data_IF_958948870681
#
_entry.id   IF_958948870681
#
_cell.length_a   1.000
_cell.length_b   1.000
_cell.length_c   1.000
_cell.angle_alpha   90.00
_cell.angle_beta   90.00
_cell.angle_gamma   90.00
#
_symmetry.space_group_name_H-M   'P 1'
#
loop_
_entity.id
_entity.type
_entity.pdbx_description
1 polymer ?
#
# COMPACT_ATOMS: atom_id res chain seq x y z
N UNK A 1 14.55 9.24 -4.01
CA UNK A 1 13.46 8.45 -3.63
C UNK A 1 13.76 6.23 -3.83
N UNK A 2 15.25 6.46 -4.83
CA UNK A 2 15.33 4.86 -4.61
C UNK A 2 15.89 4.53 -3.22
N UNK A 3 16.41 5.72 -2.14
CA UNK A 3 16.72 4.87 -0.89
C UNK A 3 15.85 4.52 -0.02
N UNK A 4 14.77 4.31 -0.20
CA UNK A 4 13.74 3.74 0.36
C UNK A 4 13.31 2.45 -0.05
N UNK A 5 14.50 1.98 -0.19
CA UNK A 5 14.81 0.13 0.05
C UNK A 5 14.23 -0.40 0.92
N UNK A 6 13.12 -1.43 0.24
CA UNK A 6 12.82 -2.47 1.97
C UNK A 6 13.48 -2.73 3.40
N UNK A 7 13.99 -1.49 3.77
CA UNK A 7 14.21 -1.73 4.77
C UNK A 7 14.69 -0.77 6.02
N UNK A 8 13.22 -0.14 5.87
CA UNK A 8 12.64 0.43 6.77
C UNK A 8 14.01 1.45 8.08
N UNK A 9 13.88 2.86 7.22
CA UNK A 9 14.69 3.85 8.12
C UNK A 9 14.47 3.71 9.72
N UNK A 10 15.35 3.62 10.32
CA UNK A 10 15.15 3.56 11.59
C UNK A 10 14.12 4.77 12.88
N UNK A 11 13.62 4.25 13.28
CA UNK A 11 12.90 4.82 14.17
C UNK A 11 13.53 6.62 14.62
N UNK A 12 14.90 6.97 14.87
CA UNK A 12 15.50 8.12 14.85
C UNK A 12 15.55 8.46 13.97
N UNK A 13 15.83 8.45 12.70
CA UNK A 13 15.83 8.93 11.19
C UNK A 13 14.54 9.07 11.20
N UNK A 14 13.06 8.72 11.36
CA UNK A 14 11.73 8.80 10.99
C UNK A 14 11.86 10.07 11.88
N UNK A 15 12.31 10.33 13.59
CA UNK A 15 12.16 11.50 14.24
C UNK A 15 12.38 12.83 13.92
N UNK A 16 13.67 12.14 12.72
CA UNK A 16 14.33 13.42 12.43
C UNK A 16 14.43 14.04 11.87
N UNK A 17 13.65 13.42 10.25
CA UNK A 17 13.24 13.46 9.32
C UNK A 17 11.66 13.31 7.96
N UNK A 18 10.82 12.59 9.36
CA UNK A 18 10.05 12.49 8.82
C UNK A 18 8.93 14.13 8.97
N UNK A 19 8.07 14.13 8.52
CA UNK A 19 6.88 14.63 8.75
C UNK A 19 5.67 14.50 9.79
N UNK A 20 5.02 15.70 10.38
CA UNK A 20 4.22 14.90 11.23
C UNK A 20 2.49 15.50 10.73
N UNK A 21 1.87 15.12 10.98
CA UNK A 21 0.45 15.92 11.09
C UNK A 21 -0.05 16.10 10.05
N UNK A 22 0.15 15.29 8.79
CA UNK A 22 -0.23 15.26 7.07
C UNK A 22 -1.96 14.91 7.42
N UNK A 23 -2.45 15.69 6.97
CA UNK A 23 -4.15 15.38 6.59
C UNK A 23 -4.19 15.50 4.85
N UNK A 24 -5.28 14.38 4.36
CA UNK A 24 -5.17 14.02 3.21
C UNK A 24 -6.59 13.79 3.11
N UNK A 25 -7.26 14.53 2.35
CA UNK A 25 -9.01 14.27 3.03
C UNK A 25 -9.88 14.74 1.62
N UNK A 26 -10.95 14.42 1.31
CA UNK A 26 -11.78 14.11 0.22
C UNK A 26 -11.35 13.88 -1.11
N UNK A 27 -10.65 13.29 -1.56
CA UNK A 27 -10.23 12.99 -2.79
C UNK A 27 -11.04 12.00 -3.57
N UNK A 28 -10.85 11.90 -4.76
CA UNK A 28 -11.64 10.82 -5.27
C UNK A 28 -10.52 10.22 -6.19
N UNK A 29 -10.04 9.40 -6.58
CA UNK A 29 -8.89 8.55 -7.30
C UNK A 29 -9.52 7.67 -7.71
N UNK A 30 -9.39 7.43 -9.57
CA UNK A 30 -10.00 6.42 -9.80
C UNK A 30 -9.02 5.95 -11.08
N UNK A 31 -9.10 4.57 -11.46
CA UNK A 31 -7.98 4.37 -12.65
C UNK A 31 -6.68 4.64 -12.19
N UNK A 32 -5.96 4.20 -11.02
CA UNK A 32 -4.61 4.82 -10.79
C UNK A 32 -3.90 3.55 -10.94
N UNK A 33 -2.73 3.84 -11.68
CA UNK A 33 -1.78 2.58 -12.21
C UNK A 33 -1.08 1.73 -10.74
N UNK A 34 -0.94 2.33 -9.89
CA UNK A 34 -0.63 1.58 -8.48
C UNK A 34 -1.38 2.12 -7.20
N UNK A 35 -0.42 2.12 -6.38
CA UNK A 35 -1.77 3.05 -5.04
C UNK A 35 -1.93 3.97 -5.09
N UNK A 36 -3.49 4.04 -4.46
CA UNK A 36 -4.13 4.95 -4.85
C UNK A 36 -3.70 6.05 -3.54
N UNK A 37 -3.46 5.92 -1.96
CA UNK A 37 -2.96 6.57 -1.22
C UNK A 37 -2.09 5.77 -0.46
N UNK A 38 -0.77 6.11 -0.41
CA UNK A 38 0.17 5.97 0.37
C UNK A 38 1.09 6.61 1.04
N UNK A 39 0.51 6.77 2.30
CA UNK A 39 1.51 7.75 3.56
C UNK A 39 3.03 7.12 3.58
N UNK A 40 3.99 7.63 3.76
CA UNK A 40 5.20 6.90 4.02
C UNK A 40 6.48 7.62 5.05
N UNK A 41 6.70 6.89 6.09
CA UNK A 41 7.21 7.45 7.35
C UNK A 41 6.98 8.69 8.22
N UNK A 42 5.22 8.92 8.14
CA UNK A 42 4.99 9.80 8.64
C UNK A 42 4.56 9.47 10.13
N UNK A 43 4.42 10.77 11.20
CA UNK A 43 3.78 10.89 12.63
C UNK A 43 2.24 11.24 12.59
N UNK A 44 1.29 10.52 13.17
CA UNK A 44 0.27 10.97 13.05
C UNK A 44 -0.22 11.89 11.54
N UNK A 45 -0.43 10.92 10.80
CA UNK A 45 -0.93 10.86 9.38
C UNK A 45 -2.89 11.03 9.56
N UNK A 46 -3.38 11.60 9.02
CA UNK A 46 -5.09 11.49 8.70
C UNK A 46 -5.21 11.46 7.78
N UNK A 47 -5.80 10.13 7.36
CA UNK A 47 -6.31 9.71 5.70
C UNK A 47 -7.96 9.74 5.69
N UNK A 48 -8.84 10.67 5.44
CA UNK A 48 -10.02 10.48 5.90
C UNK A 48 -11.18 11.35 5.03
N UNK A 49 -12.16 10.49 4.48
CA UNK A 49 -13.40 10.72 3.22
C UNK A 49 -12.60 10.83 1.91
N UNK A 50 -11.52 9.91 1.62
CA UNK A 50 -11.09 9.79 0.52
C UNK A 50 -11.92 8.28 -0.41
N UNK A 51 -12.30 8.40 -1.97
CA UNK A 51 -12.43 7.45 -2.09
C UNK A 51 -11.57 6.97 -3.44
N UNK A 52 -11.43 5.84 -3.29
CA UNK A 52 -10.74 4.97 -4.26
C UNK A 52 -11.50 3.92 -5.28
N UNK A 53 -11.14 4.13 -5.98
CA UNK A 53 -11.76 2.99 -7.35
C UNK A 53 -10.82 2.62 -8.82
N UNK A 54 -10.88 1.39 -8.70
CA UNK A 54 -9.76 1.06 -9.74
C UNK A 54 -7.90 1.70 -9.30
N UNK A 55 -8.03 1.36 -8.17
CA UNK A 55 -6.70 1.52 -8.02
C UNK A 55 -6.03 -0.54 -8.33
N UNK A 56 -4.23 -0.13 -8.63
CA UNK A 56 -3.18 -1.11 -8.94
C UNK A 56 -3.24 -1.89 -10.47
N UNK A 57 -4.11 -1.10 -11.32
CA UNK A 57 -4.85 -1.34 -12.17
C UNK A 57 -3.28 -1.23 -13.56
N UNK A 58 -2.23 -1.10 -13.17
CA UNK A 58 -0.86 -1.60 -14.10
C UNK A 58 0.29 -2.11 -13.11
N UNK A 59 0.40 -1.92 -12.00
CA UNK A 59 1.29 -2.78 -11.19
C UNK A 59 0.89 -4.30 -10.85
N UNK A 60 -0.06 -4.47 -10.70
CA UNK A 60 -0.42 -5.85 -10.77
C UNK A 60 -0.86 -6.52 -11.76
N UNK A 61 -0.95 -5.88 -12.72
CA UNK A 61 -1.20 -6.35 -14.47
C UNK A 61 0.25 -7.35 -14.74
N UNK A 62 0.06 -8.35 -15.14
CA UNK A 62 1.26 -8.97 -16.24
C UNK A 62 1.85 -8.69 -17.43
N UNK A 63 1.36 -7.31 -17.73
CA UNK A 63 2.11 -6.71 -18.00
C UNK A 63 3.80 -5.56 -17.91
N UNK A 64 3.54 -5.55 -16.43
CA UNK A 64 4.66 -5.19 -15.91
C UNK A 64 5.70 -5.83 -15.51
N UNK A 65 6.27 -6.03 -16.23
CA UNK A 65 7.74 -6.85 -15.94
C UNK A 65 8.90 -5.87 -16.19
N UNK A 66 9.37 -5.70 -15.14
CA UNK A 66 10.21 -4.79 -15.31
C UNK A 66 11.65 -5.72 -15.14
N UNK A 67 12.58 -5.70 -16.00
CA UNK A 67 13.88 -6.25 -16.02
C UNK A 67 14.84 -4.96 -15.37
N UNK A 68 14.98 -4.92 -14.20
CA UNK A 68 15.96 -4.00 -13.56
C UNK A 68 17.34 -4.57 -14.19
N UNK A 69 18.52 -3.48 -13.63
CA UNK A 69 19.71 -3.88 -13.90
C UNK A 69 20.00 -4.17 -12.43
N UNK A 70 20.95 -5.76 -12.49
CA UNK A 70 21.56 -6.69 -11.41
C UNK A 70 22.46 -5.65 -11.19
N UNK A 71 22.74 -5.62 -9.98
CA UNK A 71 24.27 -4.82 -9.24
C UNK A 71 25.21 -5.84 -9.03
N UNK A 72 26.18 -5.96 -8.94
CA UNK A 72 27.44 -7.05 -8.57
C UNK A 72 27.32 -6.42 -6.76
N UNK A 73 28.45 -6.63 -6.21
CA UNK A 73 28.62 -6.37 -5.05
C UNK A 73 29.55 -4.56 -4.87
N UNK A 74 30.27 -4.37 -5.90
CA UNK A 74 30.51 -2.86 -6.12
C UNK A 74 29.18 -1.86 -6.69
N UNK A 75 27.91 -2.40 -6.48
CA UNK A 75 27.20 -1.62 -7.48
C UNK A 75 27.31 -1.23 -8.68
N UNK A 76 28.02 -1.88 -9.43
CA UNK A 76 27.99 -2.12 -11.17
C UNK A 76 27.00 -2.42 -11.22
N UNK A 77 26.26 -2.18 -12.49
CA UNK A 77 25.31 -3.28 -13.73
C UNK A 77 25.83 -4.71 -13.73
N UNK A 78 25.31 -5.85 -13.65
CA UNK A 78 26.06 -6.95 -13.66
C UNK A 78 24.83 -7.33 -14.84
N UNK A 79 24.53 -7.41 -15.49
CA UNK A 79 23.05 -7.84 -16.68
C UNK A 79 21.75 -6.87 -15.99
N UNK A 80 20.88 -7.52 -16.41
CA UNK A 80 19.26 -7.50 -15.92
C UNK A 80 19.12 -8.92 -14.99
N UNK A 81 18.42 -8.34 -14.01
CA UNK A 81 17.52 -9.03 -13.20
C UNK A 81 15.77 -8.76 -13.53
N UNK A 82 15.51 -10.39 -13.99
CA UNK A 82 14.04 -10.09 -13.80
C UNK A 82 13.70 -10.49 -12.50
N UNK A 83 13.10 -9.02 -11.92
CA UNK A 83 12.19 -8.73 -10.94
C UNK A 83 11.26 -9.56 -10.70
N UNK A 84 10.97 -10.33 -11.48
CA UNK A 84 9.75 -10.93 -11.38
C UNK A 84 8.44 -10.45 -11.54
N UNK A 85 7.58 -11.01 -12.29
CA UNK A 85 5.55 -10.45 -12.38
C UNK A 85 5.52 -9.42 -11.40
N UNK A 86 4.72 -8.61 -11.26
CA UNK A 86 4.44 -8.08 -10.34
C UNK A 86 5.22 -7.17 -8.84
N UNK A 87 5.28 -6.05 -9.49
CA UNK A 87 4.98 -5.35 -8.20
C UNK A 87 3.72 -4.88 -7.66
N UNK A 88 3.81 -5.25 -6.09
CA UNK A 88 2.33 -4.99 -5.49
C UNK A 88 2.35 -3.69 -5.09
N UNK A 89 0.76 -3.71 -5.30
CA UNK A 89 0.30 -2.18 -5.04
C UNK A 89 -1.03 -2.85 -3.91
N UNK A 90 -1.62 -2.02 -3.27
CA UNK A 90 -2.67 -1.58 -2.33
C UNK A 90 -3.74 -0.52 -2.83
N UNK A 91 -4.77 -0.36 -1.91
CA UNK A 91 -5.88 0.76 -2.13
C UNK A 91 -4.97 1.93 -1.23
N UNK A 92 -5.65 2.05 -0.22
CA UNK A 92 -5.47 2.90 0.73
C UNK A 92 -4.58 3.24 2.36
N UNK A 93 -3.24 2.77 2.11
CA UNK A 93 -2.64 2.47 3.39
C UNK A 93 -1.19 3.37 3.72
N UNK A 94 -0.70 3.30 4.96
CA UNK A 94 0.94 3.40 5.32
C UNK A 94 1.85 2.13 5.46
N UNK A 95 2.90 3.20 4.85
CA UNK A 95 4.30 2.72 4.92
C UNK A 95 5.20 2.59 6.53
N UNK A 96 5.42 2.12 7.11
CA UNK A 96 6.15 2.87 8.14
C UNK A 96 5.67 3.94 9.32
N UNK A 97 4.57 4.17 9.25
CA UNK A 97 3.93 5.69 10.05
C UNK A 97 3.97 5.10 11.16
N UNK A 98 3.47 6.02 12.36
CA UNK A 98 3.13 5.80 13.59
C UNK A 98 2.13 6.85 13.93
N UNK A 99 1.64 6.38 14.72
CA UNK A 99 -0.07 6.60 14.98
C UNK A 99 -1.15 7.13 13.49
N UNK A 100 -1.09 6.59 12.72
CA UNK A 100 -1.87 6.72 11.61
C UNK A 100 -3.31 6.38 11.92
N UNK A 101 -3.93 7.60 11.12
CA UNK A 101 -5.81 7.30 11.40
C UNK A 101 -6.62 7.32 9.86
N UNK A 102 -6.63 6.03 9.60
CA UNK A 102 -7.56 5.82 8.00
C UNK A 102 -8.74 5.69 8.69
N UNK A 103 -9.84 6.55 8.28
CA UNK A 103 -11.37 6.58 8.60
C UNK A 103 -12.01 7.44 7.60
N UNK A 104 -13.32 7.14 7.64
CA UNK A 104 -14.19 7.23 6.59
C UNK A 104 -14.06 7.21 4.92
N UNK A 105 -12.78 6.52 4.43
CA UNK A 105 -12.68 6.46 3.16
C UNK A 105 -13.42 5.26 2.34
N UNK A 106 -13.59 5.51 1.57
CA UNK A 106 -14.07 4.05 0.48
C UNK A 106 -13.22 3.26 -0.41
N UNK A 107 -13.16 1.93 -0.26
CA UNK A 107 -11.74 1.91 -1.29
C UNK A 107 -12.56 0.33 -2.00
N UNK A 108 -12.72 0.24 -3.73
CA UNK A 108 -13.03 -0.82 -4.24
C UNK A 108 -12.55 -0.88 -5.64
N UNK A 109 -12.70 -1.93 -6.27
CA UNK A 109 -12.53 -2.38 -7.48
C UNK A 109 -10.43 -2.15 -7.28
N UNK A 110 -9.76 -2.67 -6.10
CA UNK A 110 -8.69 -2.50 -6.32
C UNK A 110 -7.99 -3.67 -6.82
N UNK A 111 -6.75 -3.78 -7.75
CA UNK A 111 -6.55 -5.23 -8.77
C UNK A 111 -5.42 -5.50 -7.98
N UNK A 112 -6.02 -7.03 -7.99
CA UNK A 112 -4.44 -8.17 -7.65
C UNK A 112 -4.24 -8.94 -8.99
N UNK A 113 -3.11 -8.80 -8.97
CA UNK A 113 -2.43 -10.08 -10.53
C UNK A 113 -3.05 -10.91 -10.30
N UNK A 114 -3.38 -11.81 -11.18
CA UNK A 114 -3.88 -13.04 -11.75
C UNK A 114 -2.93 -14.45 -11.60
N UNK A 115 -1.40 -13.33 -10.78
CA UNK A 115 -0.42 -14.84 -10.87
C UNK A 115 -0.14 -15.01 -9.11
N UNK A 116 -0.91 -14.49 -8.41
CA UNK A 116 -0.71 -15.22 -7.00
C UNK A 116 0.41 -14.21 -5.92
N UNK A 117 0.79 -13.18 -6.34
CA UNK A 117 1.90 -12.70 -5.48
C UNK A 117 1.84 -10.99 -5.59
N UNK A 118 0.52 -10.84 -5.72
CA UNK A 118 -0.06 -9.35 -5.99
C UNK A 118 -0.68 -9.25 -4.70
N UNK A 119 -0.49 -7.80 -4.04
CA UNK A 119 -1.53 -7.25 -2.55
C UNK A 119 -3.13 -7.06 -3.35
N UNK A 120 -2.97 -5.77 -3.65
CA UNK A 120 -4.49 -5.78 -4.45
C UNK A 120 -5.98 -5.62 -3.16
N UNK A 121 -5.25 -5.61 -1.62
CA UNK A 121 -6.19 -4.88 -0.56
C UNK A 121 -6.37 -3.95 -0.75
N UNK A 122 -7.96 -3.28 -0.22
CA UNK A 122 -8.11 -2.06 0.00
C UNK A 122 -7.02 -1.23 1.09
N UNK A 123 -7.23 -1.64 2.48
CA UNK A 123 -6.61 -1.90 3.31
C UNK A 123 -4.88 -2.44 3.75
N UNK A 124 -3.81 -1.72 3.80
CA UNK A 124 -2.34 -2.51 4.35
C UNK A 124 -2.10 -1.80 5.43
N UNK A 125 -1.28 -1.92 6.28
CA UNK A 125 -0.83 -1.44 7.18
C UNK A 125 0.91 -2.14 7.64
N UNK A 126 1.50 -1.86 6.67
CA UNK A 126 3.29 -2.15 6.46
C UNK A 126 4.31 -1.12 7.50
N UNK A 127 4.62 -2.21 8.23
CA UNK A 127 6.05 -1.50 9.21
C UNK A 127 5.26 -1.00 10.50
N UNK A 128 3.81 -0.38 9.99
CA UNK A 128 3.43 1.15 11.54
C UNK A 128 3.25 0.30 12.44
N UNK A 129 3.36 1.24 13.50
CA UNK A 129 2.87 0.79 15.18
C UNK A 129 1.76 2.70 14.83
N UNK A 130 0.91 1.64 15.49
CA UNK A 130 -0.05 2.14 15.91
C UNK A 130 -0.88 2.64 14.81
N UNK A 131 -1.34 2.06 13.34
CA UNK A 131 -1.99 2.34 12.84
C UNK A 131 -3.71 2.07 12.79
N UNK A 132 -4.34 3.31 12.99
CA UNK A 132 -6.14 2.53 12.97
C UNK A 132 -6.85 3.26 11.90
N UNK A 133 -7.44 1.70 11.74
CA UNK A 133 -8.30 1.76 10.38
C UNK A 133 -9.43 1.56 10.97
N UNK A 134 -10.39 2.81 10.84
CA UNK A 134 -12.14 2.78 11.57
C UNK A 134 -13.10 3.37 10.54
N UNK A 135 -13.59 2.99 10.53
CA UNK A 135 -15.41 3.95 9.55
C UNK A 135 -14.88 3.43 8.54
N UNK A 136 -13.66 2.71 7.83
CA UNK A 136 -13.90 2.55 6.27
C UNK A 136 -14.90 1.60 5.61
N UNK A 137 -15.14 2.16 4.54
CA UNK A 137 -15.90 1.47 3.79
C UNK A 137 -15.20 0.03 2.34
N UNK A 138 -15.36 -0.66 2.24
CA UNK A 138 -14.06 -1.52 1.24
C UNK A 138 -15.40 -2.77 0.87
N UNK A 139 -15.46 -2.61 -1.02
CA UNK A 139 -15.98 -3.48 -1.22
C UNK A 139 -15.39 -4.12 -2.46
N UNK A 140 -15.75 -5.50 -3.26
CA UNK A 140 -15.34 -5.67 -4.52
C UNK A 140 -13.84 -5.89 -4.99
N UNK A 141 -12.89 -5.77 -4.12
CA UNK A 141 -11.30 -5.52 -3.91
C UNK A 141 -10.86 -7.41 -4.61
N UNK A 142 -10.37 -7.62 -5.37
CA UNK A 142 -9.58 -8.64 -5.60
C UNK A 142 -8.65 -9.38 -4.31
N UNK A 143 -8.46 -8.69 -3.63
CA UNK A 143 -7.73 -9.31 -2.06
C UNK A 143 -8.21 -9.38 -1.01
N UNK A 144 -8.08 -9.55 0.07
CA UNK A 144 -8.52 -9.71 1.38
C UNK A 144 -8.71 -8.27 1.94
N UNK A 145 -9.41 -8.33 3.02
CA UNK A 145 -9.58 -6.61 3.02
C UNK A 145 -8.98 -6.05 3.99
N UNK A 146 -7.94 -6.58 4.58
CA UNK A 146 -6.91 -5.83 5.50
C UNK A 146 -5.55 -6.71 5.35
N UNK A 147 -4.36 -6.44 5.13
CA UNK A 147 -2.96 -6.91 6.02
C UNK A 147 -2.60 -6.21 7.01
N UNK A 148 -1.69 -6.52 7.34
CA UNK A 148 -0.59 -6.12 8.48
C UNK A 148 0.54 -6.90 8.30
N UNK A 149 1.39 -5.61 7.39
CA UNK A 149 2.49 -6.39 7.13
C UNK A 149 4.00 -5.97 7.72
N UNK A 150 4.75 -6.99 8.10
CA UNK A 150 6.30 -6.58 8.30
C UNK A 150 6.48 -6.98 9.48
N UNK A 151 7.39 -7.52 10.35
CA UNK A 151 7.57 -7.84 11.87
C UNK A 151 7.31 -6.42 12.34
N UNK A 152 7.53 -5.30 12.23
CA UNK A 152 7.25 -3.96 12.71
C UNK A 152 5.73 -3.56 12.92
N UNK A 153 4.83 -4.35 12.53
CA UNK A 153 3.59 -4.44 12.14
C UNK A 153 2.67 -3.96 13.37
N UNK A 154 2.67 -3.07 14.71
CA UNK A 154 2.26 -3.49 15.84
C UNK A 154 1.74 -2.33 16.36
N UNK A 155 0.83 -3.04 17.08
CA UNK A 155 -0.34 -2.12 17.83
C UNK A 155 -1.44 -1.45 17.15
N UNK A 156 -1.30 -2.20 15.60
CA UNK A 156 -2.16 -1.86 14.73
C UNK A 156 -4.05 -2.04 15.00
N UNK A 157 -4.50 -0.96 14.71
CA UNK A 157 -6.46 -1.64 14.86
C UNK A 157 -6.97 -1.42 13.88
N UNK A 158 -8.24 -2.44 13.36
CA UNK A 158 -8.89 -2.47 12.44
C UNK A 158 -10.36 -2.65 13.38
N UNK A 159 -11.13 -1.61 13.15
CA UNK A 159 -12.61 -1.60 14.27
C UNK A 159 -13.35 -0.54 13.07
N UNK A 160 -14.74 -1.33 13.35
CA UNK A 160 -15.88 -0.24 12.47
C UNK A 160 -16.07 0.19 11.39
N UNK A 161 -15.18 -1.09 10.43
CA UNK A 161 -15.37 -0.92 9.18
C UNK A 161 -16.18 -1.66 8.56
N UNK A 162 -16.69 -1.76 7.49
CA UNK A 162 -17.42 -2.33 6.53
C UNK A 162 -17.20 -3.07 5.72
N UNK A 163 -16.95 -4.31 5.36
CA UNK A 163 -16.28 -4.85 4.47
C UNK A 163 -17.25 -5.99 3.38
N UNK A 164 -17.25 -5.80 2.28
CA UNK A 164 -18.13 -6.53 1.29
C UNK A 164 -17.46 -6.99 0.27
N UNK A 165 -18.03 -8.35 0.00
CA UNK A 165 -18.00 -8.96 -1.41
C UNK A 165 -15.94 -8.48 -1.77
N UNK A 166 -15.06 -8.92 -0.63
CA UNK A 166 -13.65 -8.86 -0.95
C UNK A 166 -13.68 -10.16 -1.60
N UNK A 167 -12.13 -10.69 -1.60
CA UNK A 167 -11.06 -11.37 -2.17
C UNK A 167 -12.27 -12.15 -3.40
N UNK A 168 -12.37 -11.02 -4.52
CA UNK A 168 -13.46 -11.79 -5.81
C UNK A 168 -12.37 -12.50 -6.73
N UNK A 169 -10.99 -12.65 -6.45
CA UNK A 169 -10.29 -12.90 -7.36
C UNK A 169 -10.09 -12.24 -8.64
N UNK A 170 -9.01 -12.65 -9.56
CA UNK A 170 -8.83 -11.32 -10.72
C UNK A 170 -10.34 -11.17 -11.66
N UNK A 171 -10.45 -10.13 -11.55
CA UNK A 171 -11.48 -9.08 -12.32
C UNK A 171 -10.91 -9.75 -14.18
N UNK A 172 -11.79 -10.51 -14.61
CA UNK A 172 -11.07 -10.37 -16.12
C UNK A 172 -11.56 -9.50 -16.97
N UNK A 173 -11.01 -8.69 -17.82
CA UNK A 173 -11.78 -7.78 -18.22
C UNK A 173 -12.72 -8.17 -19.60
#
# INVERSE_FOLDING_TARGET
>A
WSQFTTGALSDATMAKYGSSNVVIENNYLNHVGGDAITTMYLDRPMVQYNVSENAAEQINTTDYSQQQPSLNANGEENGKQDVGAGRVAAGIWPWKCKNAIFQYNECFKTLNASRGNGDGQPWDADYGDGTNYQYNYSHGNTASTIMFCGPESINNTFRYNISQNEDMGPLDP
#
